data_IF_592720711685
#
_entry.id   IF_592720711685
#
_cell.length_a   1.000
_cell.length_b   1.000
_cell.length_c   1.000
_cell.angle_alpha   90.00
_cell.angle_beta   90.00
_cell.angle_gamma   90.00
#
_symmetry.space_group_name_H-M   'P 1'
#
loop_
_entity.id
_entity.type
_entity.pdbx_description
1 polymer ?
#
# COMPACT_ATOMS: atom_id res chain seq x y z
N UNK A 1 1.86 5.06 -24.60
CA UNK A 1 1.92 6.48 -24.02
C UNK A 1 1.16 7.02 -22.54
N UNK A 2 1.71 7.36 -21.78
CA UNK A 2 0.98 7.45 -20.66
C UNK A 2 1.35 8.98 -20.39
N UNK A 3 -0.26 9.42 -19.81
CA UNK A 3 -0.04 10.94 -19.63
C UNK A 3 -0.72 10.93 -17.59
N UNK A 4 -0.34 11.99 -16.96
CA UNK A 4 -0.84 12.37 -15.92
C UNK A 4 -1.27 13.86 -15.86
N UNK A 5 -2.06 13.74 -15.24
CA UNK A 5 -3.31 14.96 -15.37
C UNK A 5 -3.34 15.66 -13.71
N UNK A 6 -2.98 16.64 -13.12
CA UNK A 6 -2.83 17.67 -12.03
C UNK A 6 -4.67 18.23 -12.52
N UNK A 7 -5.75 17.29 -11.34
CA UNK A 7 -7.15 17.42 -11.57
C UNK A 7 -7.79 18.97 -11.41
N UNK A 8 -6.49 19.66 -10.11
CA UNK A 8 -7.03 20.41 -9.70
C UNK A 8 -6.11 21.51 -10.14
N UNK A 9 -5.28 21.81 -11.07
CA UNK A 9 -4.21 22.65 -11.53
C UNK A 9 -4.77 22.80 -13.40
N UNK A 10 -5.19 21.47 -13.64
CA UNK A 10 -5.34 21.38 -14.88
C UNK A 10 -4.14 21.11 -15.98
N UNK A 11 -3.03 20.92 -15.28
CA UNK A 11 -1.58 20.81 -15.91
C UNK A 11 -1.72 19.46 -16.30
N UNK A 12 -1.44 18.99 -17.16
CA UNK A 12 -1.04 17.95 -17.57
C UNK A 12 0.79 17.86 -18.57
N UNK A 13 1.29 16.05 -17.63
CA UNK A 13 2.31 15.97 -18.37
C UNK A 13 2.10 14.64 -19.17
N UNK A 14 2.84 14.96 -20.42
CA UNK A 14 2.83 13.87 -21.33
C UNK A 14 3.83 12.52 -21.61
N UNK A 15 4.07 11.70 -21.29
CA UNK A 15 5.22 10.78 -21.88
C UNK A 15 4.65 9.93 -22.95
N UNK A 16 5.31 10.15 -24.32
CA UNK A 16 5.11 9.19 -25.33
C UNK A 16 6.33 8.18 -25.38
N UNK A 17 5.83 6.32 -24.96
CA UNK A 17 6.77 5.90 -25.04
C UNK A 17 6.64 5.21 -26.48
N UNK A 18 7.43 5.30 -27.63
CA UNK A 18 7.73 4.43 -28.36
C UNK A 18 8.01 2.82 -28.47
N UNK A 19 7.39 2.12 -29.10
CA UNK A 19 8.17 0.85 -28.76
C UNK A 19 8.79 0.21 -30.58
N UNK A 20 10.33 1.09 -30.44
CA UNK A 20 10.82 0.83 -30.78
C UNK A 20 11.70 -0.95 -31.38
N UNK A 21 11.44 -1.68 -32.34
CA UNK A 21 11.72 -2.36 -32.78
C UNK A 21 13.02 -3.15 -32.57
N UNK A 22 13.02 -3.95 -31.25
CA UNK A 22 14.66 -4.31 -30.76
C UNK A 22 15.03 -4.25 -29.29
N UNK A 23 13.99 -3.04 -28.33
CA UNK A 23 14.43 -3.12 -27.14
C UNK A 23 14.87 -4.34 -26.43
N UNK A 24 14.20 -5.63 -26.45
CA UNK A 24 14.83 -6.39 -26.22
C UNK A 24 14.49 -7.58 -27.08
N UNK A 25 15.52 -8.46 -26.97
CA UNK A 25 15.53 -10.06 -27.86
C UNK A 25 14.68 -11.03 -27.89
N UNK A 26 14.25 -11.67 -28.27
CA UNK A 26 13.20 -12.83 -28.16
C UNK A 26 13.70 -13.77 -26.95
N UNK A 27 15.12 -13.91 -26.83
CA UNK A 27 15.65 -14.53 -25.79
C UNK A 27 15.64 -13.70 -24.28
N UNK A 28 15.85 -12.65 -24.40
CA UNK A 28 15.35 -11.77 -23.25
C UNK A 28 13.90 -12.13 -22.36
N UNK A 29 12.99 -11.19 -24.02
CA UNK A 29 11.90 -11.72 -23.78
C UNK A 29 11.15 -13.40 -22.55
N UNK A 30 11.85 -14.38 -23.54
CA UNK A 30 11.68 -15.39 -23.19
C UNK A 30 12.15 -15.60 -21.33
N UNK A 31 13.52 -15.58 -21.63
CA UNK A 31 14.03 -14.94 -19.99
C UNK A 31 12.73 -14.76 -19.24
N UNK A 32 12.99 -13.18 -18.80
CA UNK A 32 12.14 -12.57 -18.42
C UNK A 32 10.81 -13.31 -18.45
N UNK A 33 9.62 -14.19 -19.22
CA UNK A 33 8.82 -14.66 -18.84
C UNK A 33 8.87 -15.90 -17.61
N UNK A 34 10.08 -16.73 -17.80
CA UNK A 34 10.36 -17.80 -17.42
C UNK A 34 10.90 -17.40 -15.70
N UNK A 35 11.41 -16.08 -15.65
CA UNK A 35 11.54 -15.35 -14.26
C UNK A 35 10.40 -15.21 -13.57
N UNK A 36 9.71 -14.77 -14.49
CA UNK A 36 8.32 -14.06 -13.65
C UNK A 36 7.24 -15.51 -13.10
N UNK A 37 7.34 -16.43 -13.86
CA UNK A 37 6.48 -17.35 -13.72
C UNK A 37 7.64 -18.33 -11.97
N UNK A 38 9.01 -18.50 -12.45
CA UNK A 38 9.29 -18.68 -11.10
C UNK A 38 9.55 -18.18 -9.78
N UNK A 39 9.31 -16.66 -9.91
CA UNK A 39 9.18 -15.83 -8.68
C UNK A 39 7.70 -15.63 -8.58
N UNK A 40 6.42 -15.76 -9.27
CA UNK A 40 5.39 -15.57 -9.15
C UNK A 40 4.84 -15.67 -7.78
N UNK A 41 5.16 -16.75 -7.28
CA UNK A 41 4.62 -17.46 -6.02
C UNK A 41 5.28 -16.51 -4.77
N UNK A 42 6.42 -15.97 -5.68
CA UNK A 42 7.41 -15.12 -3.94
C UNK A 42 6.47 -13.79 -3.98
N UNK A 43 6.42 -13.26 -5.55
CA UNK A 43 5.71 -11.65 -5.80
C UNK A 43 4.27 -11.64 -5.22
N UNK A 44 3.48 -12.63 -5.22
CA UNK A 44 2.35 -13.15 -5.09
C UNK A 44 1.81 -12.81 -3.49
N UNK A 45 2.82 -13.41 -2.50
CA UNK A 45 3.24 -13.78 -1.30
C UNK A 45 3.13 -11.82 -0.45
N UNK A 46 4.27 -11.26 -1.56
CA UNK A 46 5.25 -9.87 -0.75
C UNK A 46 3.60 -9.30 -1.69
N UNK A 47 3.16 -9.12 -2.59
CA UNK A 47 1.49 -8.23 -2.40
C UNK A 47 0.48 -8.52 -1.80
N UNK A 48 0.66 -9.85 -1.34
CA UNK A 48 -0.56 -10.13 -0.61
C UNK A 48 -0.50 -9.24 0.70
N UNK A 49 0.91 -8.91 0.99
CA UNK A 49 1.46 -8.55 2.81
C UNK A 49 1.48 -7.01 2.50
N UNK A 50 1.77 -6.51 1.38
CA UNK A 50 1.68 -5.40 1.62
C UNK A 50 0.15 -4.46 1.07
N UNK A 51 -0.59 -5.51 0.57
CA UNK A 51 -2.60 -5.18 0.08
C UNK A 51 -2.50 -5.37 1.71
N UNK A 52 -2.40 -6.17 2.89
CA UNK A 52 -2.65 -5.84 3.62
C UNK A 52 -2.25 -4.98 4.96
N UNK A 53 -0.52 -4.77 5.12
CA UNK A 53 -0.44 -3.46 5.46
C UNK A 53 -1.23 -2.37 5.52
N UNK A 54 -1.34 -2.34 3.71
CA UNK A 54 -1.81 -0.74 3.69
C UNK A 54 -3.34 -0.67 3.82
N UNK A 55 -3.96 -1.68 4.40
CA UNK A 55 -5.29 -1.98 4.40
C UNK A 55 -5.38 -2.07 5.82
N UNK A 56 -4.66 -1.78 6.77
CA UNK A 56 -4.43 -1.91 8.14
C UNK A 56 -3.99 -0.38 8.37
N UNK A 57 -2.96 0.08 7.62
CA UNK A 57 -2.84 1.38 7.77
C UNK A 57 -4.11 2.24 7.64
N UNK A 58 -4.83 2.47 6.36
CA UNK A 58 -5.72 2.62 5.64
C UNK A 58 -7.00 2.92 6.90
N UNK A 59 -7.38 1.64 7.92
CA UNK A 59 -7.80 1.20 8.73
C UNK A 59 -7.71 2.54 10.16
N UNK A 60 -6.70 2.44 10.41
CA UNK A 60 -5.71 2.93 11.74
C UNK A 60 -6.08 4.41 11.56
N UNK A 61 -5.66 4.81 10.18
CA UNK A 61 -5.63 6.39 9.94
C UNK A 61 -7.01 6.58 9.77
N UNK A 62 -8.11 5.82 9.28
CA UNK A 62 -9.95 5.99 9.20
C UNK A 62 -10.63 6.31 10.97
N UNK A 63 -9.78 5.26 11.61
CA UNK A 63 -10.15 5.25 12.90
C UNK A 63 -10.11 6.26 13.70
N UNK A 64 -8.51 6.72 13.53
CA UNK A 64 -8.14 8.10 14.11
C UNK A 64 -8.80 9.27 13.52
N UNK A 65 -9.11 9.21 12.31
CA UNK A 65 -9.92 10.61 11.83
C UNK A 65 -11.54 10.29 12.35
N UNK A 66 -11.55 9.24 12.56
CA UNK A 66 -13.10 9.12 13.35
C UNK A 66 -13.01 9.67 14.78
N UNK A 67 -12.31 9.23 15.50
CA UNK A 67 -12.45 9.45 16.87
C UNK A 67 -11.65 11.41 17.37
N UNK A 68 -11.34 11.59 16.19
CA UNK A 68 -10.92 13.21 16.08
C UNK A 68 -12.08 13.91 15.59
N UNK A 69 -13.25 13.48 15.12
CA UNK A 69 -14.79 14.29 14.24
C UNK A 69 -15.09 15.04 15.61
N UNK A 70 -15.10 15.89 15.37
CA UNK A 70 -15.68 16.90 16.44
C UNK A 70 -17.36 16.33 16.64
N UNK A 71 -18.01 15.57 15.79
CA UNK A 71 -19.07 15.00 15.93
C UNK A 71 -19.16 14.12 16.77
N UNK A 72 -17.82 13.18 16.89
CA UNK A 72 -17.96 11.80 17.74
C UNK A 72 -16.94 12.13 19.05
N UNK A 73 -16.25 13.12 18.78
CA UNK A 73 -15.46 13.80 19.88
C UNK A 73 -16.16 13.82 20.90
N UNK A 74 -17.45 14.33 21.13
CA UNK A 74 -18.19 14.53 22.00
C UNK A 74 -18.95 13.30 22.52
N UNK A 75 -18.94 12.19 22.17
CA UNK A 75 -19.93 11.06 22.05
C UNK A 75 -18.84 9.97 22.93
N UNK A 76 -17.79 10.21 22.45
CA UNK A 76 -16.47 9.09 22.83
C UNK A 76 -15.86 9.90 24.84
N UNK A 77 -15.71 9.04 25.48
CA UNK A 77 -14.91 9.98 26.81
C UNK A 77 -13.13 9.77 26.09
N UNK A 78 -12.31 10.73 26.83
CA UNK A 78 -10.97 11.00 26.48
C UNK A 78 -10.45 10.06 26.90
N UNK A 79 -10.51 8.75 27.42
CA UNK A 79 -10.12 7.37 27.92
C UNK A 79 -10.36 6.36 26.75
N UNK A 80 -10.89 6.70 26.45
CA UNK A 80 -11.15 5.61 25.07
C UNK A 80 -10.96 5.95 24.17
N UNK A 81 -10.66 7.18 23.68
CA UNK A 81 -10.18 8.06 22.46
C UNK A 81 -8.57 8.17 22.73
N UNK A 82 -8.06 8.14 23.92
CA UNK A 82 -6.72 7.67 23.92
C UNK A 82 -6.39 6.41 23.77
N UNK A 83 -6.68 5.19 24.75
CA UNK A 83 -6.71 3.55 24.05
C UNK A 83 -7.03 3.18 22.49
N UNK A 84 -7.84 4.33 21.77
CA UNK A 84 -7.73 3.98 20.48
C UNK A 84 -6.75 4.51 19.66
N UNK A 85 -6.50 5.53 19.86
CA UNK A 85 -5.10 6.37 19.06
C UNK A 85 -4.01 5.41 19.52
N UNK A 86 -3.68 5.01 20.68
CA UNK A 86 -2.58 4.28 21.32
C UNK A 86 -2.64 3.22 20.95
N UNK A 87 -3.31 2.35 20.50
CA UNK A 87 -3.83 0.66 19.55
C UNK A 87 -3.42 0.93 18.37
N UNK A 88 -4.07 2.64 17.75
CA UNK A 88 -3.69 2.13 16.34
C UNK A 88 -2.47 2.60 15.86
N UNK A 89 -1.53 3.45 16.80
CA UNK A 89 -0.46 3.81 16.72
C UNK A 89 0.22 2.54 17.07
N UNK A 90 0.46 1.75 17.67
CA UNK A 90 0.84 0.57 17.87
C UNK A 90 0.60 -0.55 16.68
N UNK A 91 -0.48 -0.65 16.36
CA UNK A 91 -0.46 -1.59 15.16
C UNK A 91 0.37 -0.82 13.92
N UNK A 92 0.41 0.28 13.81
CA UNK A 92 1.15 0.99 12.36
C UNK A 92 3.01 0.74 12.84
N UNK A 93 2.97 1.10 14.01
CA UNK A 93 4.53 0.94 14.21
C UNK A 93 5.11 -0.30 14.51
N UNK A 94 4.11 -1.65 14.53
CA UNK A 94 4.15 -2.97 14.36
C UNK A 94 4.63 -3.36 12.99
N UNK A 95 3.43 -2.76 12.11
CA UNK A 95 3.62 -2.96 10.70
C UNK A 95 5.07 -2.52 10.00
N UNK A 96 5.51 -1.33 10.52
CA UNK A 96 6.57 -0.65 10.33
C UNK A 96 7.74 -1.14 10.67
N UNK A 97 7.88 -2.07 11.77
CA UNK A 97 9.69 -2.43 12.30
C UNK A 97 9.18 -3.79 11.78
N UNK A 98 8.47 -4.90 11.57
CA UNK A 98 8.28 -5.91 10.39
C UNK A 98 7.68 -6.02 9.27
N UNK A 99 8.53 -5.06 8.83
CA UNK A 99 8.07 -5.36 7.63
C UNK A 99 8.60 -6.25 6.68
N UNK A 100 9.39 -7.56 7.37
CA UNK A 100 9.40 -8.42 6.72
C UNK A 100 9.16 -9.59 7.70
N UNK A 101 8.21 -9.41 8.65
CA UNK A 101 6.93 -10.23 8.94
C UNK A 101 6.12 -11.42 8.41
N UNK A 102 6.37 -12.81 8.63
CA UNK A 102 5.44 -13.73 7.83
C UNK A 102 4.02 -13.17 8.09
N UNK A 103 3.29 -13.94 6.87
CA UNK A 103 1.88 -13.13 6.48
C UNK A 103 1.18 -13.91 8.24
N UNK A 104 1.83 -14.96 8.67
CA UNK A 104 1.01 -15.45 10.29
C UNK A 104 0.71 -14.21 11.13
N UNK A 105 1.63 -13.26 11.17
CA UNK A 105 1.65 -12.30 11.85
C UNK A 105 0.84 -11.04 12.03
N UNK A 106 0.70 -10.89 10.59
CA UNK A 106 -0.64 -9.82 10.32
C UNK A 106 -2.17 -10.49 10.74
N UNK A 107 -2.32 -11.74 10.78
CA UNK A 107 -3.67 -12.41 11.08
C UNK A 107 -4.11 -12.44 13.01
N UNK A 108 -2.67 -12.10 13.76
CA UNK A 108 -3.31 -12.65 14.85
C UNK A 108 -3.42 -11.25 15.82
#
# INVERSE_FOLDING_TARGET
MLSAVDKSTGKENKITITNDKGRLSKEDIERMVQEADKYKAEDDQQREKIAAKNSLESYAFNMKSSVEDEKLKEKISEDDKKKVIEKCNKAVSWLENNQLADKEEYEH
#
